data_IF_990661706989
#
_entry.id   IF_990661706989
#
_cell.length_a   1.000
_cell.length_b   1.000
_cell.length_c   1.000
_cell.angle_alpha   90.00
_cell.angle_beta   90.00
_cell.angle_gamma   90.00
#
_symmetry.space_group_name_H-M   'P 1'
#
loop_
_entity.id
_entity.type
_entity.pdbx_description
1 polymer ?
#
# COMPACT_ATOMS: atom_id res chain seq x y z
N UNK A 1 -9.37 10.08 -8.12
CA UNK A 1 -7.91 8.89 -8.05
C UNK A 1 -7.74 8.82 -6.59
N UNK A 2 -7.51 7.93 -5.51
CA UNK A 2 -7.29 8.02 -4.45
C UNK A 2 -5.46 8.59 -4.25
N UNK A 3 -5.20 9.54 -3.58
CA UNK A 3 -3.95 9.76 -3.27
C UNK A 3 -3.22 9.88 -2.02
N UNK A 4 -2.09 9.83 -1.50
CA UNK A 4 -0.93 10.08 -0.09
C UNK A 4 -2.66 10.72 0.90
N UNK A 5 -2.95 11.77 0.15
CA UNK A 5 -3.81 12.89 1.03
C UNK A 5 -5.26 12.29 1.29
N UNK A 6 -5.45 11.60 0.64
CA UNK A 6 -6.95 10.71 0.48
C UNK A 6 -7.19 9.62 2.17
N UNK A 7 -5.86 8.73 1.97
CA UNK A 7 -5.67 7.61 2.54
C UNK A 7 -5.22 8.37 3.99
N UNK A 8 -4.15 9.49 4.32
CA UNK A 8 -4.41 10.61 5.05
C UNK A 8 -5.69 10.91 5.97
N UNK A 9 -6.54 11.39 5.34
CA UNK A 9 -7.90 11.84 5.96
C UNK A 9 -8.70 10.88 6.32
N UNK A 10 -8.59 9.92 5.44
CA UNK A 10 -9.40 8.53 5.71
C UNK A 10 -8.57 7.94 7.65
N UNK A 11 -7.41 7.78 7.30
CA UNK A 11 -6.94 7.25 8.66
C UNK A 11 -6.86 8.07 9.81
N UNK A 12 -7.23 9.58 9.36
CA UNK A 12 -7.61 10.73 10.40
C UNK A 12 -9.09 10.70 11.15
N UNK A 13 -10.14 9.93 10.05
CA UNK A 13 -11.62 9.62 10.46
C UNK A 13 -11.42 8.41 10.84
N UNK A 14 -11.00 7.45 11.09
CA UNK A 14 -10.69 6.29 11.62
C UNK A 14 -10.27 5.89 13.05
N UNK A 15 -9.51 7.26 13.58
CA UNK A 15 -9.35 7.77 14.56
C UNK A 15 -10.60 7.67 15.86
N UNK A 16 -10.49 6.67 16.92
CA UNK A 16 -11.75 5.84 17.94
C UNK A 16 -12.26 5.07 17.05
N UNK A 17 -12.35 4.75 16.12
CA UNK A 17 -13.48 3.68 15.69
C UNK A 17 -12.34 2.53 15.62
N UNK A 18 -14.59 1.35 16.14
CA UNK A 18 -13.73 0.13 16.60
C UNK A 18 -12.80 -0.34 15.31
N UNK A 19 -11.76 -1.19 15.69
CA UNK A 19 -10.87 -2.26 14.67
C UNK A 19 -11.63 -2.82 12.89
N UNK A 20 -12.86 -3.31 13.01
CA UNK A 20 -13.34 -3.43 11.80
C UNK A 20 -13.56 -2.42 10.77
N UNK A 21 -13.15 -0.86 11.20
CA UNK A 21 -13.55 0.39 10.31
C UNK A 21 -12.13 0.45 9.82
N UNK A 22 -10.70 -0.37 9.83
CA UNK A 22 -9.47 -0.59 9.36
C UNK A 22 -9.84 -1.56 7.64
N UNK A 23 -10.86 -2.20 7.38
CA UNK A 23 -11.04 -2.71 6.55
C UNK A 23 -11.25 -1.72 5.14
N UNK A 24 -11.45 -0.38 5.90
CA UNK A 24 -11.66 0.88 4.54
C UNK A 24 -10.22 1.12 3.99
N UNK A 25 -9.40 1.40 4.48
CA UNK A 25 -8.26 1.53 3.74
C UNK A 25 -8.37 0.40 2.81
N UNK A 26 -8.22 -1.06 2.54
CA UNK A 26 -8.19 -1.61 1.14
C UNK A 26 -8.30 -0.85 0.28
N UNK A 27 -7.03 -1.05 -0.96
CA UNK A 27 -7.43 -0.27 -1.68
C UNK A 27 -5.96 0.09 -2.23
N UNK A 28 -5.67 0.84 -3.56
CA UNK A 28 -4.49 1.25 -3.76
C UNK A 28 -4.05 3.30 -4.03
N UNK A 29 -3.73 3.79 -3.78
CA UNK A 29 -2.83 5.06 -2.79
C UNK A 29 -1.97 5.42 -3.77
N UNK A 30 -2.06 6.67 -4.62
CA UNK A 30 -0.83 6.89 -5.22
C UNK A 30 0.08 7.76 -4.40
N UNK A 31 1.14 7.66 -4.10
CA UNK A 31 2.30 8.89 -3.60
C UNK A 31 3.41 9.24 -5.07
N UNK A 32 3.72 10.27 -4.94
CA UNK A 32 4.80 11.48 -5.59
C UNK A 32 5.74 10.18 -6.58
N UNK A 33 6.29 8.94 -5.47
CA UNK A 33 7.36 8.04 -5.80
C UNK A 33 6.90 6.21 -6.23
N UNK A 34 6.13 6.21 -5.88
CA UNK A 34 5.57 4.98 -5.71
C UNK A 34 4.26 4.50 -5.45
N UNK A 35 3.61 3.59 -5.62
CA UNK A 35 1.58 3.24 -5.53
C UNK A 35 2.08 2.29 -4.34
N UNK A 36 0.93 2.59 -3.46
CA UNK A 36 0.91 1.96 -1.92
C UNK A 36 -0.42 1.21 -2.58
N UNK A 37 -0.42 -0.23 -2.26
CA UNK A 37 -0.99 -1.05 -2.47
C UNK A 37 -1.72 -2.10 -1.25
N UNK A 38 -2.45 -1.73 -0.59
CA UNK A 38 -3.17 -2.85 0.39
C UNK A 38 -4.33 -3.53 0.03
N UNK A 39 -3.49 -5.06 0.03
CA UNK A 39 -4.38 -6.03 -0.79
C UNK A 39 -5.39 -6.90 -0.06
N UNK A 40 -5.35 -7.14 1.34
CA UNK A 40 -5.82 -7.45 2.55
C UNK A 40 -5.36 -6.64 3.44
N UNK A 41 -6.66 -6.59 4.35
CA UNK A 41 -6.75 -6.18 6.06
C UNK A 41 -6.98 -7.33 6.76
N UNK A 42 -6.36 -6.69 7.52
CA UNK A 42 -7.08 -7.91 9.12
C UNK A 42 -8.16 -7.43 9.45
N UNK A 43 -8.73 -8.61 9.72
CA UNK A 43 -10.30 -8.28 10.58
C UNK A 43 -10.56 -8.42 11.65
N UNK A 44 -9.35 -8.61 12.57
CA UNK A 44 -9.44 -8.58 14.09
C UNK A 44 -8.03 -8.06 14.56
N UNK A 45 -7.49 -7.68 15.93
CA UNK A 45 -6.24 -7.81 16.11
C UNK A 45 -4.98 -9.40 15.91
N UNK A 46 -6.01 -10.43 16.43
CA UNK A 46 -5.50 -11.29 16.46
C UNK A 46 -5.23 -12.50 15.08
N UNK A 47 -5.58 -11.91 13.76
CA UNK A 47 -5.75 -12.52 12.59
C UNK A 47 -4.97 -12.18 12.28
N UNK A 48 -4.40 -12.94 10.97
CA UNK A 48 -3.34 -12.66 9.71
C UNK A 48 -2.62 -11.65 9.58
N UNK A 49 -1.75 -11.05 9.97
CA UNK A 49 -1.08 -9.39 9.24
C UNK A 49 -1.79 -8.79 7.89
N UNK A 50 -2.11 -7.60 8.16
CA UNK A 50 -2.90 -6.88 6.67
C UNK A 50 -1.59 -7.12 5.76
N UNK A 51 -2.23 -7.72 4.31
CA UNK A 51 -1.51 -7.76 3.15
C UNK A 51 -0.67 -6.44 2.55
N UNK A 52 0.35 -5.81 2.59
CA UNK A 52 0.44 -4.48 1.63
C UNK A 52 1.69 -4.66 0.78
N UNK A 53 1.41 -3.69 -0.26
CA UNK A 53 2.57 -3.79 -1.33
C UNK A 53 2.92 -2.36 -1.52
N UNK A 54 4.71 -2.38 -2.50
CA UNK A 54 4.70 -1.08 -2.95
C UNK A 54 5.57 -1.37 -4.39
N UNK A 55 4.53 -0.58 -4.85
CA UNK A 55 5.16 -0.47 -6.39
C UNK A 55 5.70 0.53 -6.76
N UNK A 56 7.46 0.19 -7.47
CA UNK A 56 8.50 1.58 -7.71
C UNK A 56 8.34 1.27 -9.09
N UNK A 57 8.37 2.36 -9.58
CA UNK A 57 8.65 2.53 -11.11
C UNK A 57 10.29 2.32 -11.22
N UNK A 58 10.57 1.93 -12.04
CA UNK A 58 12.28 1.30 -12.68
C UNK A 58 12.71 2.48 -12.46
N UNK A 59 12.78 3.58 -12.78
CA UNK A 59 13.02 4.88 -12.88
C UNK A 59 13.53 5.35 -11.48
N UNK A 60 12.79 5.11 -10.28
CA UNK A 60 12.77 5.46 -8.96
C UNK A 60 13.41 4.45 -8.20
N UNK A 61 13.28 3.29 -8.80
CA UNK A 61 14.00 2.17 -7.91
C UNK A 61 15.81 2.07 -8.31
N UNK A 62 16.03 2.84 -9.72
CA UNK A 62 17.31 2.82 -9.79
C UNK A 62 18.36 1.54 -9.76
N UNK A 63 17.39 0.55 -9.92
CA UNK A 63 17.97 -0.94 -9.98
C UNK A 63 19.00 -0.55 -11.36
N UNK A 64 19.97 -1.45 -11.68
CA UNK A 64 20.76 -1.67 -12.91
C UNK A 64 20.41 -2.76 -13.90
N UNK A 65 19.71 -1.87 -15.04
CA UNK A 65 18.57 -2.50 -16.02
C UNK A 65 19.28 -4.56 -16.24
N UNK A 66 20.91 -4.64 -15.79
CA UNK A 66 21.70 -5.80 -15.57
C UNK A 66 20.48 -6.88 -15.20
N UNK A 67 20.26 -6.70 -14.01
CA UNK A 67 19.25 -7.12 -13.04
C UNK A 67 18.38 -7.73 -13.30
N UNK A 68 17.53 -7.31 -14.38
CA UNK A 68 15.85 -7.51 -14.24
C UNK A 68 15.97 -7.54 -16.03
N UNK A 69 16.78 -7.42 -16.67
CA UNK A 69 16.86 -7.58 -18.46
C UNK A 69 16.63 -9.13 -19.21
N UNK A 70 17.13 -9.83 -18.13
CA UNK A 70 16.72 -11.75 -18.66
C UNK A 70 15.56 -12.25 -17.33
N UNK A 71 14.65 -13.00 -18.02
CA UNK A 71 13.56 -13.70 -17.07
C UNK A 71 14.39 -14.34 -15.75
N UNK A 72 15.62 -14.75 -15.89
CA UNK A 72 16.24 -16.08 -15.31
C UNK A 72 17.03 -14.88 -14.20
N UNK A 73 16.73 -13.35 -14.03
CA UNK A 73 17.39 -12.61 -13.44
C UNK A 73 16.76 -11.64 -12.18
#
# INVERSE_FOLDING_TARGET
MTNRDNLRQLLLQLDDRGYKAYMDIKGSYKFPDFNLVIDRVQGDPFASPSQVRVQLPHSVAGFPASLYQTPSR
#
